data_IF_033513082386
#
_entry.id   IF_033513082386
#
_cell.length_a   1.000
_cell.length_b   1.000
_cell.length_c   1.000
_cell.angle_alpha   90.00
_cell.angle_beta   90.00
_cell.angle_gamma   90.00
#
_symmetry.space_group_name_H-M   'P 1'
#
loop_
_entity.id
_entity.type
_entity.pdbx_description
1 polymer ?
#
# COMPACT_ATOMS: atom_id res chain seq x y z
N UNK A 1 16.18 16.11 -0.55
CA UNK A 1 15.52 15.33 0.10
C UNK A 1 14.63 15.86 1.22
N UNK A 2 13.35 14.76 1.75
CA UNK A 2 12.48 15.09 2.15
C UNK A 2 11.69 14.72 2.07
N UNK A 3 10.30 15.68 2.25
CA UNK A 3 8.56 14.84 2.17
C UNK A 3 8.37 14.29 0.97
N UNK A 4 9.25 14.67 -0.37
CA UNK A 4 9.08 14.34 -1.83
C UNK A 4 9.60 12.96 -2.17
N UNK A 5 10.80 13.03 -1.75
CA UNK A 5 10.82 11.42 -1.48
C UNK A 5 9.88 10.28 -1.03
N UNK A 6 9.28 10.59 0.25
CA UNK A 6 8.33 9.65 0.83
C UNK A 6 7.27 9.18 0.16
N UNK A 7 7.18 7.59 0.09
CA UNK A 7 6.12 7.15 0.07
C UNK A 7 5.16 6.81 1.00
N UNK A 8 3.78 6.44 0.40
CA UNK A 8 3.06 5.75 1.67
C UNK A 8 2.86 4.15 0.73
N UNK A 9 2.77 3.50 2.39
CA UNK A 9 2.70 2.16 2.37
C UNK A 9 1.03 1.82 2.18
N UNK A 10 1.00 0.67 1.50
CA UNK A 10 -0.37 0.19 0.85
C UNK A 10 -1.71 0.55 2.17
N UNK A 11 -1.17 -0.04 2.89
CA UNK A 11 -2.07 0.17 4.23
C UNK A 11 -2.53 1.48 4.22
N UNK A 12 -1.60 2.46 4.71
CA UNK A 12 -1.91 3.97 5.08
C UNK A 12 -2.37 4.48 3.42
N UNK A 13 -2.47 4.05 2.74
CA UNK A 13 -3.60 4.56 1.33
C UNK A 13 -4.88 4.00 1.64
N UNK A 14 -4.67 2.63 1.64
CA UNK A 14 -6.28 2.18 2.42
C UNK A 14 -7.04 2.81 3.23
N UNK A 15 -6.60 2.92 4.20
CA UNK A 15 -6.86 3.56 5.49
C UNK A 15 -7.18 5.53 4.91
N UNK A 16 -6.66 5.50 4.35
CA UNK A 16 -7.06 7.02 4.41
C UNK A 16 -8.24 7.27 3.72
N UNK A 17 -8.20 6.38 2.39
CA UNK A 17 -9.47 6.08 1.46
C UNK A 17 -10.46 6.01 2.31
N UNK A 18 -10.63 5.18 3.24
CA UNK A 18 -11.79 4.85 4.16
C UNK A 18 -12.18 3.20 3.87
N UNK A 19 -11.20 2.45 3.25
CA UNK A 19 -11.34 1.19 3.44
C UNK A 19 -11.05 0.06 4.29
N UNK A 20 -11.96 -0.88 4.56
CA UNK A 20 -11.51 -1.97 4.87
C UNK A 20 -10.65 -3.28 3.87
N UNK A 21 -9.54 -3.78 4.16
CA UNK A 21 -9.15 -4.60 3.80
C UNK A 21 -9.82 -5.92 3.01
N UNK A 22 -11.36 -5.74 3.65
CA UNK A 22 -12.40 -7.17 3.34
C UNK A 22 -12.84 -6.17 1.42
N UNK A 23 -13.55 -4.78 2.12
CA UNK A 23 -13.84 -4.04 1.24
C UNK A 23 -13.11 -3.74 0.00
N UNK A 24 -11.96 -4.28 -0.01
CA UNK A 24 -11.15 -3.83 -1.18
C UNK A 24 -10.82 -4.92 -2.34
N UNK A 25 -10.58 -5.83 -0.92
CA UNK A 25 -10.89 -7.80 -1.87
C UNK A 25 -11.90 -7.58 -2.64
N UNK A 26 -13.34 -7.21 -2.25
CA UNK A 26 -14.04 -7.38 -3.35
C UNK A 26 -14.39 -6.27 -4.07
N UNK A 27 -14.09 -5.39 -3.96
CA UNK A 27 -13.97 -4.27 -5.09
C UNK A 27 -13.46 -4.75 -6.23
N UNK A 28 -11.72 -4.99 -5.93
CA UNK A 28 -11.38 -5.32 -7.24
C UNK A 28 -11.16 -7.03 -7.44
N UNK A 29 -11.95 -7.73 -6.57
CA UNK A 29 -12.42 -8.99 -6.74
C UNK A 29 -10.69 -10.52 -6.28
N UNK A 30 -10.10 -9.80 -5.37
CA UNK A 30 -9.48 -10.99 -4.72
C UNK A 30 -9.66 -11.30 -3.64
N UNK A 31 -9.09 -12.14 -2.71
CA UNK A 31 -9.17 -12.86 -1.87
C UNK A 31 -8.72 -11.59 -0.79
N UNK A 32 -9.18 -11.83 0.60
CA UNK A 32 -8.66 -10.48 1.80
C UNK A 32 -7.19 -10.87 2.26
N UNK A 33 -6.88 -12.09 2.03
CA UNK A 33 -5.96 -12.46 2.56
C UNK A 33 -4.20 -11.88 1.46
N UNK A 34 -4.56 -11.86 0.32
CA UNK A 34 -4.09 -11.14 -0.99
C UNK A 34 -3.46 -10.09 -0.47
N UNK A 35 -4.90 -9.43 -0.37
CA UNK A 35 -4.26 -7.43 0.26
C UNK A 35 -3.97 -7.91 1.96
N UNK A 36 -3.97 -8.76 2.50
CA UNK A 36 -3.42 -8.63 4.20
C UNK A 36 -1.53 -9.08 3.77
N UNK A 37 -1.42 -9.91 2.91
CA UNK A 37 -0.04 -10.38 2.50
C UNK A 37 0.18 -9.29 1.18
N UNK A 38 -0.04 -8.25 0.70
CA UNK A 38 0.62 -7.25 -0.67
C UNK A 38 0.81 -5.72 0.92
N UNK A 39 -0.07 -5.80 2.15
CA UNK A 39 0.08 -4.68 3.00
C UNK A 39 1.08 -5.27 4.08
N UNK A 40 1.23 -6.82 3.93
CA UNK A 40 2.78 -7.02 5.07
C UNK A 40 3.81 -7.13 4.40
N UNK A 41 3.95 -7.32 2.93
CA UNK A 41 5.05 -7.30 2.24
C UNK A 41 5.24 -8.93 2.37
N UNK A 42 4.57 -9.33 2.37
CA UNK A 42 4.84 -11.13 2.17
C UNK A 42 4.97 -11.68 0.77
N UNK A 43 3.99 -10.54 0.19
CA UNK A 43 3.89 -10.85 -2.02
C UNK A 43 4.14 -9.48 -2.42
N UNK A 44 4.85 -9.28 -3.05
CA UNK A 44 5.40 -8.34 -4.41
C UNK A 44 3.86 -7.68 -5.05
N UNK A 45 3.17 -6.71 -4.88
CA UNK A 45 2.17 -6.20 -5.90
C UNK A 45 2.66 -6.06 -7.14
N UNK A 46 1.78 -6.47 -8.09
CA UNK A 46 2.23 -6.16 -9.68
C UNK A 46 1.84 -5.22 -10.06
N UNK A 47 2.36 -4.39 -11.25
CA UNK A 47 2.49 -3.02 -11.59
C UNK A 47 1.03 -3.17 -12.25
N UNK A 48 0.26 -3.90 -12.61
CA UNK A 48 -1.17 -3.95 -12.86
C UNK A 48 -2.33 -3.51 -11.63
N UNK A 49 -2.07 -4.49 -10.78
CA UNK A 49 -2.60 -4.40 -9.03
C UNK A 49 -2.41 -3.03 -8.52
N UNK A 50 -1.13 -2.57 -8.69
CA UNK A 50 -0.62 -1.28 -8.07
C UNK A 50 -1.63 0.18 -8.56
N UNK A 51 -1.97 0.20 -9.77
CA UNK A 51 -2.17 1.11 -10.81
C UNK A 51 -3.77 0.83 -10.36
N UNK A 52 -4.36 -0.19 -10.14
CA UNK A 52 -5.65 -0.65 -9.87
C UNK A 52 -6.05 0.41 -8.45
N UNK A 53 -4.81 -0.41 -7.99
CA UNK A 53 -5.22 0.24 -6.38
C UNK A 53 -5.05 1.90 -6.11
N UNK A 54 -3.79 2.69 -6.88
CA UNK A 54 -4.37 3.69 -7.20
C UNK A 54 -5.26 4.83 -7.10
N UNK A 55 -5.73 4.25 -8.51
CA UNK A 55 -7.28 5.02 -8.93
C UNK A 55 -8.18 4.02 -7.57
N UNK A 56 -8.38 3.18 -7.37
CA UNK A 56 -9.23 3.37 -5.89
C UNK A 56 -8.63 3.95 -4.89
N UNK A 57 -7.46 4.44 -4.55
CA UNK A 57 -7.41 4.83 -3.35
C UNK A 57 -7.03 6.10 -3.83
N UNK A 58 -7.02 6.98 -4.97
CA UNK A 58 -6.83 8.03 -5.22
C UNK A 58 -5.95 8.93 -5.10
N UNK A 59 -4.48 7.99 -5.03
CA UNK A 59 -3.41 8.41 -4.39
C UNK A 59 -2.71 8.24 -5.74
N UNK A 60 -1.42 8.90 -6.29
CA UNK A 60 -0.79 8.93 -7.56
C UNK A 60 -0.03 8.06 -7.32
N UNK A 61 0.09 6.92 -8.07
CA UNK A 61 1.29 6.28 -8.23
C UNK A 61 2.69 6.27 -7.81
N UNK A 62 3.40 7.41 -7.94
CA UNK A 62 4.38 8.23 -7.61
C UNK A 62 4.17 8.29 -6.14
N UNK A 63 3.13 8.14 -5.52
CA UNK A 63 3.14 8.40 -4.00
C UNK A 63 3.19 7.23 -3.29
N UNK A 64 3.27 6.06 -4.05
CA UNK A 64 2.72 4.78 -3.25
C UNK A 64 3.84 3.87 -3.39
N UNK A 65 4.04 3.09 -1.92
CA UNK A 65 5.42 2.19 -1.87
C UNK A 65 4.37 0.68 -1.80
N UNK A 66 4.68 0.11 -3.06
CA UNK A 66 4.23 -1.04 -3.17
C UNK A 66 5.49 -2.19 -3.23
N UNK A 67 6.57 -1.79 -2.44
CA UNK A 67 7.70 -2.73 -2.43
C UNK A 67 7.21 -3.50 -1.44
N UNK A 68 7.86 -4.94 -1.29
CA UNK A 68 7.96 -5.67 -0.35
C UNK A 68 8.68 -4.88 0.97
N UNK A 69 9.58 -4.72 0.93
CA UNK A 69 10.44 -3.88 1.84
C UNK A 69 9.31 -3.25 2.77
N UNK A 70 9.19 -1.89 2.04
CA UNK A 70 8.39 -0.65 2.30
C UNK A 70 7.22 -0.99 3.01
N UNK A 71 6.27 -1.82 3.03
CA UNK A 71 4.98 -2.31 3.59
C UNK A 71 5.29 -3.64 4.55
N UNK A 72 6.93 -4.04 4.71
CA UNK A 72 7.11 -4.72 5.88
C UNK A 72 7.58 -4.10 6.68
N UNK A 73 8.33 -3.21 6.52
CA UNK A 73 9.35 -2.19 7.30
C UNK A 73 8.26 -1.35 8.82
N UNK A 74 8.30 -1.79 9.87
CA UNK A 74 7.80 -1.45 10.93
C UNK A 74 7.68 -0.37 10.57
N UNK A 75 6.82 1.14 10.87
CA UNK A 75 7.03 2.54 11.11
C UNK A 75 7.93 3.21 11.54
N UNK A 76 7.85 2.37 12.70
CA UNK A 76 8.61 2.74 13.96
C UNK A 76 10.28 3.27 13.61
N UNK A 77 10.69 1.99 12.47
CA UNK A 77 11.67 2.30 12.15
C UNK A 77 12.27 3.11 11.37
N UNK A 78 11.09 3.40 10.13
CA UNK A 78 11.01 4.35 9.17
C UNK A 78 10.98 5.72 9.88
N UNK A 79 10.29 6.21 10.83
CA UNK A 79 10.59 7.56 11.90
C UNK A 79 11.70 7.79 12.09
N UNK A 80 12.71 6.62 12.66
CA UNK A 80 14.16 6.88 13.10
C UNK A 80 14.83 7.18 12.19
N UNK A 81 14.51 6.84 11.12
CA UNK A 81 15.40 7.19 9.95
C UNK A 81 15.13 8.63 9.26
N UNK A 82 14.05 8.99 10.12
CA UNK A 82 13.83 10.46 8.99
C UNK A 82 14.74 11.89 10.42
#
# INVERSE_FOLDING_TARGET
>A
MGYFDMKWRLCACRVNAGYTQKEVSEIIGVSEKTIIDWESGKTALKAERAQTLSELYRIPLAYMDFSKEGNSTPIRERIEEL
#
